data_IF_341759807345
#
_entry.id   IF_341759807345
#
_cell.length_a   1.000
_cell.length_b   1.000
_cell.length_c   1.000
_cell.angle_alpha   90.00
_cell.angle_beta   90.00
_cell.angle_gamma   90.00
#
_symmetry.space_group_name_H-M   'P 1'
#
loop_
_entity.id
_entity.type
_entity.pdbx_description
1 polymer ?
#
# COMPACT_ATOMS: atom_id res chain seq x y z
N UNK A 1 34.97 -19.23 -35.48
CA UNK A 1 35.79 -18.84 -34.54
C UNK A 1 34.72 -17.55 -34.09
N UNK A 2 34.37 -18.25 -32.68
CA UNK A 2 33.59 -16.77 -32.03
C UNK A 2 33.81 -16.19 -31.61
N UNK A 3 33.40 -14.40 -31.48
CA UNK A 3 34.02 -13.30 -30.84
C UNK A 3 33.35 -13.42 -29.43
N UNK A 4 33.52 -13.20 -28.35
CA UNK A 4 32.81 -13.35 -27.02
C UNK A 4 32.73 -11.32 -26.87
N UNK A 5 31.45 -11.20 -27.08
CA UNK A 5 31.59 -9.77 -26.16
C UNK A 5 31.27 -10.06 -24.84
N UNK A 6 32.31 -8.95 -24.54
CA UNK A 6 32.35 -8.44 -22.94
C UNK A 6 31.21 -7.79 -22.36
N UNK A 7 30.16 -8.30 -21.17
CA UNK A 7 29.30 -7.65 -20.43
C UNK A 7 29.98 -6.94 -20.39
N UNK A 8 30.02 -5.77 -19.50
CA UNK A 8 30.52 -4.75 -18.46
C UNK A 8 29.22 -4.97 -17.46
N UNK A 9 29.37 -5.31 -16.57
CA UNK A 9 28.56 -5.49 -15.83
C UNK A 9 28.22 -3.61 -15.02
N UNK A 10 27.23 -3.58 -14.55
CA UNK A 10 26.71 -2.16 -14.28
C UNK A 10 26.59 -1.81 -12.56
N UNK A 11 27.46 -2.15 -12.00
CA UNK A 11 28.08 -1.90 -10.73
C UNK A 11 28.01 -0.34 -9.71
N UNK A 12 27.03 0.06 -10.53
CA UNK A 12 27.55 1.68 -10.51
C UNK A 12 26.16 2.09 -9.21
N UNK A 13 25.35 1.39 -9.50
CA UNK A 13 23.83 1.79 -9.03
C UNK A 13 23.56 1.16 -7.79
N UNK A 14 24.03 0.00 -7.25
CA UNK A 14 23.95 -0.05 -5.67
C UNK A 14 24.62 0.05 -4.77
N UNK A 15 26.17 0.51 -5.46
CA UNK A 15 26.72 1.60 -4.31
C UNK A 15 26.51 2.62 -3.75
N UNK A 16 25.34 3.49 -4.95
CA UNK A 16 25.11 4.91 -4.51
C UNK A 16 24.39 4.98 -3.74
N UNK A 17 23.06 3.74 -3.70
CA UNK A 17 21.76 3.85 -2.57
C UNK A 17 22.58 3.45 -1.46
N UNK A 18 23.35 2.52 -1.11
CA UNK A 18 24.35 1.87 -0.02
C UNK A 18 24.89 3.15 0.72
N UNK A 19 25.53 4.61 -0.37
CA UNK A 19 26.44 5.69 0.21
C UNK A 19 25.31 6.50 0.98
N UNK A 20 24.33 6.39 -0.04
CA UNK A 20 23.24 7.46 0.33
C UNK A 20 22.36 7.10 1.73
N UNK A 21 22.26 5.65 2.10
CA UNK A 21 21.76 5.31 3.58
C UNK A 21 22.90 5.68 4.73
N UNK A 22 24.44 5.66 4.14
CA UNK A 22 25.14 5.65 4.96
C UNK A 22 25.77 6.96 5.48
N UNK A 23 25.14 8.29 5.01
CA UNK A 23 25.51 9.29 4.75
C UNK A 23 24.37 10.04 5.89
N UNK A 24 23.43 8.99 5.83
CA UNK A 24 22.75 9.74 6.90
C UNK A 24 22.54 9.47 8.39
N UNK A 25 23.50 8.19 8.93
CA UNK A 25 23.72 7.80 9.81
C UNK A 25 25.17 8.46 10.68
N UNK A 26 25.21 9.99 10.21
CA UNK A 26 26.46 9.90 10.83
C UNK A 26 26.23 11.87 11.40
N UNK A 27 25.48 11.60 12.41
CA UNK A 27 26.04 13.04 12.94
C UNK A 27 25.94 12.80 14.79
N UNK A 28 27.03 12.98 15.60
CA UNK A 28 27.06 12.89 16.42
C UNK A 28 26.62 14.98 16.89
N UNK A 29 26.99 15.05 18.66
CA UNK A 29 26.21 14.89 19.74
C UNK A 29 24.86 16.00 19.84
N UNK A 30 23.95 16.14 20.38
CA UNK A 30 23.27 17.31 21.01
C UNK A 30 23.61 18.23 21.59
N UNK A 31 23.36 19.86 21.31
CA UNK A 31 23.73 21.31 22.09
C UNK A 31 22.25 21.75 21.75
N UNK A 32 21.83 22.35 23.17
CA UNK A 32 20.51 22.98 22.89
C UNK A 32 20.24 24.55 22.87
N UNK A 33 19.44 24.83 21.81
CA UNK A 33 18.49 26.39 22.24
C UNK A 33 19.02 27.29 20.83
N UNK A 34 18.16 27.48 20.06
CA UNK A 34 16.97 28.77 20.51
C UNK A 34 15.76 28.72 19.26
N UNK A 35 14.85 29.07 19.65
CA UNK A 35 13.82 29.62 18.95
C UNK A 35 14.20 30.56 17.61
N UNK A 36 13.24 30.51 16.44
CA UNK A 36 13.15 31.34 15.34
C UNK A 36 11.55 30.72 14.83
N UNK A 37 10.63 31.32 14.75
CA UNK A 37 9.70 31.35 14.05
C UNK A 37 9.53 31.74 12.71
N UNK A 38 9.01 30.42 11.78
CA UNK A 38 8.76 31.46 10.11
C UNK A 38 7.62 29.97 9.96
N UNK A 39 6.33 30.84 9.91
CA UNK A 39 5.12 30.29 9.38
C UNK A 39 5.44 29.27 8.02
N UNK A 40 4.72 28.05 8.46
CA UNK A 40 4.33 26.92 7.83
C UNK A 40 2.75 27.31 6.88
N UNK A 41 2.74 27.01 5.86
CA UNK A 41 1.44 27.09 5.06
C UNK A 41 0.93 25.90 5.57
N UNK A 42 -0.52 26.12 5.54
CA UNK A 42 -0.83 25.42 5.65
C UNK A 42 -1.77 23.68 4.89
N UNK A 43 -1.13 23.49 3.76
CA UNK A 43 -1.19 22.53 3.20
C UNK A 43 -0.64 21.10 3.19
N UNK A 44 0.23 21.18 3.80
CA UNK A 44 1.04 19.74 3.63
C UNK A 44 1.12 18.89 4.24
N UNK A 45 0.19 18.85 5.39
CA UNK A 45 0.28 18.40 7.13
C UNK A 45 -0.61 16.52 6.90
N UNK A 46 -1.73 16.72 5.50
CA UNK A 46 -2.19 15.48 5.43
C UNK A 46 -1.56 14.56 4.87
N UNK A 47 -0.50 14.76 3.67
CA UNK A 47 0.26 14.08 2.54
C UNK A 47 1.04 13.24 3.65
N UNK A 48 2.39 14.44 4.57
CA UNK A 48 2.73 13.81 5.55
C UNK A 48 2.48 13.07 6.77
N UNK A 49 1.74 13.09 7.11
CA UNK A 49 1.04 11.82 7.95
C UNK A 49 1.16 10.70 7.28
N UNK A 50 0.20 10.35 6.60
CA UNK A 50 0.06 8.59 5.79
C UNK A 50 1.55 8.51 5.48
N UNK A 51 2.51 9.08 4.61
CA UNK A 51 3.92 8.90 4.68
C UNK A 51 4.45 8.13 6.21
N UNK A 52 4.32 9.02 7.00
CA UNK A 52 4.69 9.03 8.58
C UNK A 52 4.39 8.17 9.21
N UNK A 53 3.02 7.76 9.28
CA UNK A 53 2.16 6.72 10.08
C UNK A 53 2.07 5.30 9.34
N UNK A 54 2.88 5.10 7.96
CA UNK A 54 3.61 4.28 6.84
C UNK A 54 5.19 3.56 7.64
N UNK A 55 5.84 4.76 8.06
CA UNK A 55 6.97 4.70 8.66
C UNK A 55 6.93 4.63 10.13
N UNK A 56 5.68 5.02 10.83
CA UNK A 56 5.68 4.56 12.36
C UNK A 56 5.42 3.44 12.86
N UNK A 57 6.25 2.78 14.04
CA UNK A 57 6.58 1.59 14.59
C UNK A 57 4.84 0.93 15.22
N UNK A 58 4.70 0.05 14.13
CA UNK A 58 3.44 -0.62 14.79
C UNK A 58 2.86 -0.24 16.08
N UNK A 59 1.40 0.32 16.07
CA UNK A 59 0.77 0.06 17.24
C UNK A 59 0.59 -0.90 17.91
N UNK A 60 1.59 -1.85 18.29
CA UNK A 60 2.15 -3.18 19.19
C UNK A 60 1.01 -3.39 19.83
N UNK A 61 -0.36 -3.22 20.11
CA UNK A 61 -1.30 -3.27 20.83
C UNK A 61 -1.66 -5.00 21.34
N UNK A 62 -1.27 -6.08 20.53
CA UNK A 62 -2.22 -7.39 20.87
C UNK A 62 -0.88 -8.53 20.44
N UNK A 63 -0.41 -8.39 19.18
CA UNK A 63 1.09 -9.87 18.71
C UNK A 63 2.47 -9.26 18.17
N UNK A 64 3.11 -8.33 19.16
CA UNK A 64 4.65 -8.53 18.47
C UNK A 64 5.01 -9.10 19.80
N UNK A 65 5.59 -10.39 20.21
CA UNK A 65 6.91 -10.59 20.43
C UNK A 65 8.34 -10.65 19.75
N UNK A 66 9.39 -9.76 20.42
CA UNK A 66 10.68 -9.51 20.09
C UNK A 66 11.20 -10.41 19.75
N UNK A 67 10.62 -11.83 21.03
CA UNK A 67 11.44 -13.02 20.57
C UNK A 67 11.20 -13.81 19.61
N UNK A 68 9.86 -14.05 19.12
CA UNK A 68 9.47 -15.09 18.41
C UNK A 68 9.49 -14.67 16.78
N UNK A 69 10.70 -15.40 16.29
CA UNK A 69 11.64 -15.83 15.45
C UNK A 69 10.41 -16.18 13.93
N UNK A 70 8.99 -16.10 14.37
CA UNK A 70 8.19 -16.82 13.45
C UNK A 70 7.19 -15.94 13.13
N UNK A 71 7.66 -14.96 12.77
CA UNK A 71 6.63 -13.72 11.93
C UNK A 71 6.91 -14.34 10.42
N UNK A 72 6.08 -14.98 9.93
CA UNK A 72 5.57 -15.81 8.30
C UNK A 72 6.32 -14.26 7.76
N UNK A 73 7.67 -14.29 6.70
CA UNK A 73 7.79 -13.04 5.91
C UNK A 73 6.79 -12.22 5.18
N UNK A 74 5.23 -13.20 4.89
CA UNK A 74 5.07 -12.20 4.37
C UNK A 74 3.75 -11.73 5.06
N UNK A 75 3.58 -11.70 6.22
CA UNK A 75 2.46 -11.11 7.75
C UNK A 75 3.11 -9.47 7.37
N UNK A 76 4.30 -9.34 7.17
CA UNK A 76 4.74 -7.68 7.47
C UNK A 76 4.24 -6.85 6.10
N UNK A 77 3.95 -7.77 4.93
CA UNK A 77 3.26 -7.16 3.80
C UNK A 77 1.68 -6.80 3.90
N UNK A 78 1.36 -8.29 4.59
CA UNK A 78 -0.11 -7.87 4.56
C UNK A 78 -0.61 -6.84 5.84
N UNK A 79 -0.04 -6.80 6.67
CA UNK A 79 -0.14 -5.38 7.62
C UNK A 79 0.01 -4.32 7.19
N UNK A 80 1.13 -3.93 5.84
CA UNK A 80 1.24 -2.58 5.35
C UNK A 80 0.50 -2.79 4.33
N UNK A 81 -0.32 -3.60 3.75
CA UNK A 81 -1.76 -3.42 2.82
C UNK A 81 -3.04 -3.44 3.62
N UNK A 82 -3.23 -3.81 4.71
CA UNK A 82 -4.08 -3.90 5.39
C UNK A 82 -4.36 -2.30 5.80
N UNK A 83 -3.25 -1.49 6.32
CA UNK A 83 -3.22 -0.13 6.78
C UNK A 83 -3.87 0.77 5.60
N UNK A 84 -2.96 0.23 3.98
CA UNK A 84 -3.57 1.52 3.30
C UNK A 84 -5.31 1.07 3.29
N UNK A 85 -5.99 0.13 3.04
CA UNK A 85 -6.99 -0.95 2.66
C UNK A 85 -8.34 -0.07 4.06
N UNK A 86 -7.55 0.42 5.12
CA UNK A 86 -7.93 1.15 6.08
C UNK A 86 -8.04 2.79 6.04
N UNK A 87 -7.09 3.27 5.45
CA UNK A 87 -6.66 4.84 4.74
C UNK A 87 -7.75 4.95 3.00
N UNK A 88 -7.77 3.80 3.18
CA UNK A 88 -8.41 4.16 1.62
C UNK A 88 -10.30 3.74 1.78
N UNK A 89 -10.74 3.47 2.83
CA UNK A 89 -11.90 3.48 4.01
C UNK A 89 -12.58 4.74 4.55
N UNK A 90 -11.30 5.08 4.94
CA UNK A 90 -11.69 6.57 5.50
C UNK A 90 -12.98 7.53 5.39
N UNK A 91 -13.47 8.13 5.86
CA UNK A 91 -14.77 8.71 5.73
C UNK A 91 -14.43 10.24 5.43
N UNK A 92 -13.37 10.90 5.15
CA UNK A 92 -12.96 12.05 5.07
C UNK A 92 -11.97 12.31 3.98
N UNK A 93 -10.95 11.26 3.90
CA UNK A 93 -10.05 11.02 2.58
C UNK A 93 -9.51 9.90 2.24
N UNK A 94 -10.36 9.44 2.24
CA UNK A 94 -10.48 7.85 1.67
C UNK A 94 -11.10 8.16 -0.12
N UNK A 95 -11.53 6.74 -0.25
CA UNK A 95 -12.03 6.88 -1.30
C UNK A 95 -13.71 7.13 -2.03
N UNK A 96 -13.94 7.74 -2.93
CA UNK A 96 -15.56 8.22 -3.17
C UNK A 96 -16.45 6.42 -3.03
N UNK A 97 -16.74 5.95 -1.93
CA UNK A 97 -17.89 4.90 -1.55
C UNK A 97 -19.33 5.38 -2.42
N UNK A 98 -19.63 4.57 -3.14
CA UNK A 98 -20.96 4.64 -3.16
C UNK A 98 -21.90 3.79 -4.00
N UNK A 99 -23.03 4.17 -3.72
CA UNK A 99 -24.30 2.84 -3.84
C UNK A 99 -24.62 3.45 -5.74
N UNK A 100 -24.45 2.63 -6.57
CA UNK A 100 -25.03 2.84 -8.12
C UNK A 100 -26.10 1.94 -8.38
N UNK A 101 -26.96 2.56 -9.46
CA UNK A 101 -27.75 1.93 -9.43
C UNK A 101 -27.55 1.62 -11.37
N UNK A 102 -27.68 -0.03 -11.19
CA UNK A 102 -27.90 -0.55 -12.78
C UNK A 102 -29.07 -0.39 -13.23
N UNK A 103 -29.76 -0.99 -14.50
CA UNK A 103 -30.81 -0.86 -14.99
C UNK A 103 -31.78 -2.39 -14.50
N UNK A 104 -31.26 -2.93 -13.62
CA UNK A 104 -32.35 -3.75 -12.60
C UNK A 104 -31.62 -3.96 -11.26
N UNK A 105 -30.52 -3.32 -10.96
CA UNK A 105 -29.90 -3.58 -9.66
C UNK A 105 -29.36 -2.51 -9.36
N UNK A 106 -29.15 -2.36 -7.54
CA UNK A 106 -28.36 -1.72 -6.90
C UNK A 106 -27.66 -1.61 -6.15
N UNK A 107 -25.80 -1.47 -6.83
CA UNK A 107 -25.04 -2.32 -6.31
C UNK A 107 -24.29 -1.29 -4.99
N UNK A 108 -24.32 -1.76 -3.81
CA UNK A 108 -23.97 -0.87 -2.57
C UNK A 108 -22.30 -0.68 -2.84
N UNK A 109 -21.75 -0.17 -1.64
CA UNK A 109 -20.14 0.42 -1.30
C UNK A 109 -19.64 -0.33 -2.65
N UNK A 110 -19.37 0.83 -3.67
CA UNK A 110 -18.28 0.83 -4.71
C UNK A 110 -17.72 1.75 -5.41
N UNK A 111 -16.43 1.52 -5.56
CA UNK A 111 -15.64 2.61 -5.72
C UNK A 111 -15.23 2.22 -7.56
N UNK A 112 -14.52 3.00 -7.93
CA UNK A 112 -13.87 3.13 -9.62
C UNK A 112 -12.65 2.58 -9.32
N UNK A 113 -12.10 2.21 -10.57
CA UNK A 113 -10.71 1.26 -10.68
C UNK A 113 -9.78 2.93 -11.09
N UNK A 114 -10.14 4.08 -11.90
CA UNK A 114 -9.87 5.42 -12.11
C UNK A 114 -9.65 6.20 -10.38
N UNK A 115 -10.68 6.07 -9.46
CA UNK A 115 -10.82 7.03 -8.21
C UNK A 115 -9.60 6.12 -7.07
N UNK A 116 -9.30 4.91 -7.63
CA UNK A 116 -8.41 3.81 -6.85
C UNK A 116 -7.30 4.53 -7.25
N UNK A 117 -6.81 4.35 -8.37
CA UNK A 117 -5.46 5.22 -8.89
C UNK A 117 -4.99 6.21 -8.78
N UNK A 118 -6.17 7.38 -8.64
CA UNK A 118 -6.04 8.63 -8.13
C UNK A 118 -5.70 8.77 -6.53
N UNK A 119 -6.21 7.96 -5.75
CA UNK A 119 -6.40 8.02 -4.60
C UNK A 119 -4.59 8.05 -4.19
N UNK A 120 -4.42 6.50 -5.06
CA UNK A 120 -2.55 6.13 -4.60
C UNK A 120 -1.50 7.06 -4.98
N UNK A 121 -1.84 7.55 -6.36
CA UNK A 121 -0.97 8.78 -6.84
C UNK A 121 -0.77 9.78 -5.42
N UNK A 122 -2.11 10.25 -5.29
CA UNK A 122 -2.37 11.48 -4.26
C UNK A 122 -1.69 11.16 -2.67
N UNK A 123 -1.94 9.92 -2.10
CA UNK A 123 -1.89 10.00 -0.62
C UNK A 123 -0.09 8.69 -1.01
N UNK A 124 0.43 8.35 -1.37
CA UNK A 124 1.41 7.81 -1.31
C UNK A 124 2.74 8.31 -2.68
N UNK A 125 2.37 9.42 -2.95
CA UNK A 125 3.79 10.24 -3.50
C UNK A 125 4.48 10.08 -4.61
N UNK A 126 3.35 8.50 -5.29
CA UNK A 126 3.84 8.49 -6.94
C UNK A 126 3.66 9.03 -7.72
N UNK A 127 4.76 9.00 -8.71
CA UNK A 127 5.12 9.93 -9.30
C UNK A 127 3.99 9.30 -11.35
N UNK A 128 4.04 8.18 -10.89
CA UNK A 128 3.88 7.25 -12.16
C UNK A 128 2.36 6.43 -12.17
N UNK A 129 1.40 6.89 -12.90
CA UNK A 129 -0.01 5.92 -12.95
C UNK A 129 0.34 4.33 -13.37
N UNK A 130 1.64 3.79 -13.36
CA UNK A 130 2.08 2.69 -14.17
C UNK A 130 2.42 1.79 -12.74
N UNK A 131 3.02 2.52 -12.06
CA UNK A 131 3.17 1.90 -10.45
C UNK A 131 1.89 2.01 -9.73
N UNK A 132 1.04 3.11 -9.60
CA UNK A 132 -0.13 3.13 -8.85
C UNK A 132 -0.76 1.76 -9.34
N UNK A 133 -1.32 1.64 -10.92
CA UNK A 133 -1.82 0.59 -10.95
C UNK A 133 -0.86 -1.01 -10.97
N UNK A 134 0.41 -0.58 -10.76
CA UNK A 134 1.02 -2.09 -10.29
C UNK A 134 1.02 -2.40 -8.65
N UNK A 135 0.78 -1.29 -8.03
CA UNK A 135 0.28 -2.14 -6.82
C UNK A 135 -1.17 -1.85 -6.57
N UNK A 136 -2.36 -1.41 -7.09
CA UNK A 136 -3.66 -2.13 -7.14
C UNK A 136 -3.80 -3.66 -7.61
N UNK A 137 -3.07 -4.03 -8.31
CA UNK A 137 -2.99 -5.01 -9.11
C UNK A 137 -3.00 -6.00 -7.69
N UNK A 138 -1.23 -5.72 -7.25
CA UNK A 138 -1.04 -6.55 -6.04
C UNK A 138 -1.97 -6.37 -4.99
N UNK A 139 -3.00 -5.43 -4.88
CA UNK A 139 -3.84 -5.98 -3.98
C UNK A 139 -4.84 -6.37 -4.07
N UNK A 140 -5.60 -6.41 -5.45
CA UNK A 140 -6.39 -7.07 -6.19
C UNK A 140 -6.10 -9.03 -5.64
N UNK A 141 -4.79 -8.69 -6.67
CA UNK A 141 -4.58 -10.37 -6.46
C UNK A 141 -4.51 -11.13 -4.96
N UNK A 142 -4.24 -9.86 -4.11
CA UNK A 142 -4.06 -10.60 -2.86
C UNK A 142 -5.65 -10.63 -2.09
N UNK A 143 -6.57 -10.66 -2.95
CA UNK A 143 -7.98 -10.40 -2.54
C UNK A 143 -8.73 -9.30 -1.58
N UNK A 144 -7.74 -8.55 -1.70
CA UNK A 144 -8.54 -7.09 -0.80
C UNK A 144 -9.36 -6.35 -1.69
N UNK A 145 -9.11 -6.19 -3.03
CA UNK A 145 -9.92 -5.35 -3.88
C UNK A 145 -10.33 -6.17 -4.72
N UNK A 146 -12.10 -6.30 -4.98
CA UNK A 146 -12.67 -7.21 -6.11
C UNK A 146 -13.09 -6.71 -7.13
N UNK A 147 -13.18 -7.05 -8.29
CA UNK A 147 -14.03 -6.58 -9.33
C UNK A 147 -15.75 -7.10 -9.40
N UNK A 148 -16.46 -6.27 -9.35
CA UNK A 148 -17.93 -6.48 -9.78
C UNK A 148 -18.04 -7.17 -10.71
N UNK A 149 -18.09 -7.26 -11.88
CA UNK A 149 -19.16 -8.03 -13.10
C UNK A 149 -17.73 -8.81 -13.85
N UNK A 150 -16.20 -9.16 -13.39
CA UNK A 150 -15.20 -10.05 -13.80
C UNK A 150 -14.91 -10.98 -12.61
N UNK A 151 -14.14 -11.91 -12.55
CA UNK A 151 -13.41 -12.99 -12.08
C UNK A 151 -12.10 -13.06 -11.85
N UNK A 152 -11.61 -12.18 -13.23
CA UNK A 152 -9.93 -11.93 -13.20
C UNK A 152 -9.44 -10.94 -11.85
N UNK A 153 -8.48 -11.11 -10.53
CA UNK A 153 -8.05 -10.27 -9.58
C UNK A 153 -7.17 -9.50 -10.13
N UNK A 154 -7.68 -8.33 -10.86
CA UNK A 154 -6.97 -7.43 -11.34
C UNK A 154 -7.65 -5.84 -11.73
N UNK A 155 -6.97 -4.83 -11.68
CA UNK A 155 -7.42 -3.27 -11.45
C UNK A 155 -7.09 -2.71 -12.70
N UNK A 156 -8.17 -2.27 -13.22
CA UNK A 156 -8.57 -1.51 -14.60
C UNK A 156 -8.48 0.16 -13.89
N UNK A 157 -7.12 0.86 -14.65
CA UNK A 157 -7.56 2.90 -14.91
C UNK A 157 -9.20 3.14 -15.51
N UNK A 158 -10.18 2.93 -15.03
CA UNK A 158 -11.04 3.15 -16.23
C UNK A 158 -12.41 3.22 -15.16
N UNK A 159 -13.33 2.99 -15.72
CA UNK A 159 -14.95 3.25 -14.53
C UNK A 159 -15.68 1.79 -14.06
N UNK A 160 -14.38 0.42 -14.34
CA UNK A 160 -14.79 -0.64 -13.48
C UNK A 160 -14.98 -0.11 -12.21
N UNK A 161 -16.46 -0.98 -11.44
CA UNK A 161 -16.55 -0.96 -10.26
C UNK A 161 -15.56 -2.13 -9.71
N UNK A 162 -15.36 -1.58 -8.54
CA UNK A 162 -14.32 -2.53 -7.31
C UNK A 162 -15.29 -2.75 -6.10
N UNK A 163 -15.06 -3.66 -5.06
CA UNK A 163 -15.20 -3.83 -3.37
C UNK A 163 -14.19 -3.76 -2.77
N UNK A 164 -14.30 -3.53 -1.68
CA UNK A 164 -13.42 -4.03 -0.49
C UNK A 164 -13.79 -5.35 0.35
N UNK A 165 -13.12 -6.48 -0.05
CA UNK A 165 -12.66 -7.50 0.91
C UNK A 165 -13.43 -6.79 2.51
N UNK A 166 -14.14 -7.72 2.95
CA UNK A 166 -14.55 -8.31 4.17
C UNK A 166 -13.17 -8.39 5.28
N UNK A 167 -12.77 -7.93 6.43
CA UNK A 167 -11.58 -7.74 7.10
C UNK A 167 -11.42 -9.17 7.50
N UNK A 168 -12.76 -10.52 7.97
CA UNK A 168 -12.55 -11.61 8.01
C UNK A 168 -11.94 -12.00 6.53
N UNK A 169 -11.90 -12.44 5.94
CA UNK A 169 -11.14 -12.93 4.62
C UNK A 169 -9.79 -12.17 4.78
N UNK A 170 -9.14 -11.69 5.07
CA UNK A 170 -8.24 -11.05 4.85
C UNK A 170 -7.15 -12.03 4.82
N UNK A 171 -5.82 -12.28 4.19
CA UNK A 171 -4.58 -13.30 4.60
C UNK A 171 -3.97 -13.52 5.34
N UNK A 172 -3.68 -12.24 6.55
CA UNK A 172 -3.08 -12.13 7.52
C UNK A 172 -4.20 -12.79 8.73
N UNK A 173 -5.19 -13.21 8.58
CA UNK A 173 -6.38 -13.83 10.04
C UNK A 173 -5.73 -15.77 10.03
N UNK A 174 -5.32 -16.28 8.85
CA UNK A 174 -4.35 -17.23 8.68
C UNK A 174 -5.82 -18.48 9.05
N UNK A 175 -6.74 -17.93 8.25
CA UNK A 175 -8.09 -18.97 8.02
C UNK A 175 -7.50 -20.25 7.24
N UNK A 176 -6.75 -21.16 7.38
CA UNK A 176 -7.34 -22.19 6.27
C UNK A 176 -8.49 -22.80 5.79
N UNK A 177 -8.54 -22.89 4.61
CA UNK A 177 -10.11 -22.60 4.23
C UNK A 177 -10.27 -24.30 4.20
N UNK A 178 -11.16 -24.95 4.72
CA UNK A 178 -11.40 -26.72 5.05
C UNK A 178 -11.34 -26.67 3.56
N UNK A 179 -11.50 -27.72 3.11
CA UNK A 179 -12.28 -28.46 1.51
C UNK A 179 -13.28 -28.38 1.77
N UNK A 180 -14.24 -28.69 2.87
CA UNK A 180 -15.70 -28.48 3.02
C UNK A 180 -16.39 -27.20 2.60
N UNK A 181 -15.71 -25.99 2.97
CA UNK A 181 -15.76 -24.77 2.54
C UNK A 181 -16.37 -24.71 1.50
N UNK A 182 -15.04 -25.25 0.12
CA UNK A 182 -15.11 -25.39 -1.18
C UNK A 182 -16.15 -26.35 -1.67
N UNK A 183 -16.51 -27.11 -0.83
CA UNK A 183 -16.99 -28.91 -1.26
C UNK A 183 -18.62 -28.63 -1.70
N UNK A 184 -19.44 -26.91 -1.90
CA UNK A 184 -21.28 -27.09 -2.07
C UNK A 184 -20.95 -26.20 -3.83
#
# INVERSE_FOLDING_TARGET
MARALSVTDDDSTSEQIIDMVRLNLQTTPVTNQTNLTTEYDQTDDQQQTIINDFLLPMNMGLIYDPNNESEQPNLSTFRKMEYLLEKMQDENNGLPIKSVKSFMSKIPSVFTGADLIQWILKNLDVDDTIDSLHLANLMSSHGYVLPIDDHVLTVKNDGTFYRFQTPYFWPSNHIEPDNIDYGK
#
